data_IF_020947222467
#
_entry.id   IF_020947222467
#
_cell.length_a   1.000
_cell.length_b   1.000
_cell.length_c   1.000
_cell.angle_alpha   90.00
_cell.angle_beta   90.00
_cell.angle_gamma   90.00
#
_symmetry.space_group_name_H-M   'P 1'
#
loop_
_entity.id
_entity.type
_entity.pdbx_description
1 polymer ?
#
# COMPACT_ATOMS: atom_id res chain seq x y z
N UNK A 1 21.53 6.78 -5.14
CA UNK A 1 19.84 6.67 -4.34
C UNK A 1 19.03 6.66 -5.69
N UNK A 2 19.52 7.20 -6.69
CA UNK A 2 18.41 7.45 -7.70
C UNK A 2 17.93 6.24 -8.26
N UNK A 3 18.48 4.92 -7.84
CA UNK A 3 18.55 4.00 -8.77
C UNK A 3 16.96 2.97 -8.19
N UNK A 4 16.38 3.20 -6.69
CA UNK A 4 15.91 2.43 -6.11
C UNK A 4 14.48 2.03 -6.43
N UNK A 5 13.98 3.39 -7.39
CA UNK A 5 12.82 3.21 -8.05
C UNK A 5 12.83 2.47 -9.45
N UNK A 6 14.00 2.80 -10.08
CA UNK A 6 14.52 1.79 -11.30
C UNK A 6 14.87 0.05 -11.10
N UNK A 7 15.22 -0.17 -9.92
CA UNK A 7 15.81 -1.42 -9.53
C UNK A 7 14.47 -2.01 -9.11
N UNK A 8 13.37 -1.33 -7.89
CA UNK A 8 12.26 -1.96 -7.85
C UNK A 8 11.22 -2.72 -8.99
N UNK A 9 11.23 -1.32 -10.63
CA UNK A 9 10.56 -1.71 -11.33
C UNK A 9 10.88 -3.10 -12.00
N UNK A 10 12.37 -3.03 -11.92
CA UNK A 10 12.76 -4.69 -12.25
C UNK A 10 12.67 -5.95 -11.91
N UNK A 11 12.55 -5.29 -10.28
CA UNK A 11 11.79 -6.59 -9.40
C UNK A 11 10.66 -7.13 -9.73
N UNK A 12 9.95 -5.67 -9.77
CA UNK A 12 8.39 -6.15 -9.89
C UNK A 12 8.25 -6.58 -11.34
N UNK A 13 8.54 -6.36 -12.09
CA UNK A 13 8.62 -6.92 -13.63
C UNK A 13 8.84 -8.41 -13.57
N UNK A 14 9.72 -9.07 -12.63
CA UNK A 14 9.98 -10.04 -12.53
C UNK A 14 9.08 -10.95 -11.36
N UNK A 15 8.36 -10.30 -10.63
CA UNK A 15 7.65 -10.83 -9.73
C UNK A 15 8.84 -11.36 -8.30
N UNK A 16 9.49 -10.65 -8.33
CA UNK A 16 10.56 -9.97 -7.04
C UNK A 16 9.76 -9.10 -5.90
N UNK A 17 9.75 -9.45 -4.71
CA UNK A 17 8.75 -8.18 -3.99
C UNK A 17 10.06 -7.64 -3.08
N UNK A 18 10.78 -7.09 -3.13
CA UNK A 18 11.34 -6.09 -1.34
C UNK A 18 10.63 -6.06 -0.53
N UNK A 19 11.63 -6.91 0.32
CA UNK A 19 11.08 -6.64 1.72
C UNK A 19 12.19 -5.74 2.75
N UNK A 20 13.22 -5.51 2.64
CA UNK A 20 13.52 -4.22 3.29
C UNK A 20 15.25 -4.63 1.90
N UNK A 21 15.23 -2.65 2.52
CA UNK A 21 16.19 -2.37 1.42
C UNK A 21 16.98 -1.46 2.91
N UNK A 22 18.53 -1.54 2.48
CA UNK A 22 19.57 -0.81 3.33
C UNK A 22 20.74 0.10 2.82
N UNK A 23 20.79 0.93 2.34
CA UNK A 23 21.66 1.79 1.73
C UNK A 23 23.08 2.02 2.70
N UNK A 24 23.97 1.25 2.52
CA UNK A 24 25.18 1.54 3.21
C UNK A 24 26.74 2.34 2.67
N UNK A 25 27.17 3.02 3.17
CA UNK A 25 28.80 4.23 2.48
C UNK A 25 29.70 3.25 3.22
N UNK A 26 30.65 2.54 2.20
CA UNK A 26 31.58 1.76 2.50
C UNK A 26 32.36 2.41 3.18
N UNK A 27 33.75 2.83 3.84
CA UNK A 27 34.61 3.59 4.17
C UNK A 27 35.59 3.94 3.43
N UNK A 28 35.65 3.39 2.12
CA UNK A 28 36.50 3.68 0.70
C UNK A 28 35.62 4.89 -0.23
N UNK A 29 33.87 5.36 0.46
CA UNK A 29 33.54 5.69 -0.11
C UNK A 29 32.17 5.65 -1.24
N UNK A 30 32.65 4.05 -1.36
CA UNK A 30 31.93 3.36 -2.29
C UNK A 30 30.53 3.11 -1.45
N UNK A 31 28.92 3.21 -2.15
CA UNK A 31 27.71 3.06 -1.89
C UNK A 31 27.31 1.40 -2.29
N UNK A 32 27.13 0.89 -1.15
CA UNK A 32 26.56 -0.61 -0.97
C UNK A 32 24.92 -0.12 -1.28
N UNK A 33 24.22 -1.05 -1.84
CA UNK A 33 22.84 -0.82 -1.81
C UNK A 33 22.54 -2.05 -1.61
N UNK A 34 21.49 -2.43 -0.35
CA UNK A 34 21.47 -4.32 -0.46
C UNK A 34 19.61 -4.00 -0.18
N UNK A 35 19.55 -5.18 -1.17
CA UNK A 35 17.99 -5.76 -1.15
C UNK A 35 17.68 -7.33 -0.79
N UNK A 36 16.83 -7.19 0.41
CA UNK A 36 16.63 -8.47 0.53
C UNK A 36 15.36 -8.80 -0.05
N UNK A 37 14.72 -9.50 -1.21
CA UNK A 37 13.66 -9.83 -1.82
C UNK A 37 13.13 -11.08 -1.46
N UNK A 38 11.52 -11.28 -2.30
CA UNK A 38 10.66 -12.42 -2.02
C UNK A 38 10.51 -12.86 -3.36
N UNK A 39 11.02 -13.88 -4.19
CA UNK A 39 10.52 -14.38 -5.57
C UNK A 39 9.02 -15.28 -4.97
N UNK A 40 8.07 -14.66 -5.81
CA UNK A 40 6.74 -15.33 -5.61
C UNK A 40 6.55 -16.11 -6.62
N UNK A 41 7.68 -16.45 -7.76
CA UNK A 41 8.00 -17.83 -8.32
C UNK A 41 8.48 -18.99 -7.84
N UNK A 42 9.01 -18.62 -7.11
CA UNK A 42 9.75 -19.30 -5.73
C UNK A 42 10.94 -19.97 -6.56
N UNK A 43 11.58 -19.55 -7.93
CA UNK A 43 12.65 -20.23 -8.51
C UNK A 43 13.74 -19.64 -8.56
N UNK A 44 14.25 -19.11 -7.73
CA UNK A 44 15.12 -18.07 -7.18
C UNK A 44 16.47 -19.18 -6.56
N UNK A 45 16.24 -20.13 -6.46
CA UNK A 45 17.23 -20.89 -6.16
C UNK A 45 18.05 -22.03 -8.01
N UNK A 46 17.25 -21.55 -9.12
CA UNK A 46 17.79 -21.92 -10.05
C UNK A 46 18.72 -20.65 -10.44
N UNK A 47 19.89 -20.99 -11.18
CA UNK A 47 20.79 -19.96 -11.83
C UNK A 47 20.67 -19.45 -12.70
N UNK A 48 19.74 -20.29 -13.77
CA UNK A 48 18.74 -19.29 -14.63
C UNK A 48 18.06 -18.15 -14.27
N UNK A 49 17.70 -18.57 -13.50
CA UNK A 49 16.41 -17.34 -13.04
C UNK A 49 17.50 -16.12 -12.25
N UNK A 50 18.84 -16.17 -12.03
CA UNK A 50 19.81 -15.17 -10.77
C UNK A 50 20.70 -14.99 -12.07
N UNK A 51 20.90 -15.38 -13.19
CA UNK A 51 21.61 -14.93 -14.23
C UNK A 51 20.59 -13.87 -14.42
N UNK A 52 19.41 -13.96 -15.56
CA UNK A 52 18.53 -13.36 -15.91
C UNK A 52 17.95 -11.89 -15.35
N UNK A 53 17.71 -12.45 -13.78
CA UNK A 53 17.54 -11.07 -12.96
C UNK A 53 19.03 -10.30 -12.85
N UNK A 54 19.83 -10.60 -12.31
CA UNK A 54 20.98 -9.84 -12.65
C UNK A 54 21.28 -9.35 -13.73
N UNK A 55 21.00 -9.86 -14.95
CA UNK A 55 21.20 -9.33 -16.57
C UNK A 55 20.34 -7.59 -16.45
N UNK A 56 19.11 -8.17 -15.97
CA UNK A 56 18.05 -6.86 -16.48
C UNK A 56 18.13 -5.71 -15.08
N UNK A 57 18.89 -6.09 -13.58
CA UNK A 57 19.30 -5.28 -12.83
C UNK A 57 20.50 -4.34 -13.57
N UNK A 58 21.44 -4.92 -14.20
CA UNK A 58 22.36 -4.33 -14.86
C UNK A 58 22.23 -3.74 -16.09
N UNK A 59 21.08 -4.07 -16.70
CA UNK A 59 20.51 -3.35 -18.08
C UNK A 59 19.83 -2.04 -17.86
N UNK A 60 19.51 -1.53 -16.37
CA UNK A 60 18.52 -0.71 -16.09
C UNK A 60 19.93 0.17 -14.82
N UNK A 61 21.02 -0.56 -14.48
CA UNK A 61 21.86 -0.02 -13.78
C UNK A 61 22.92 0.94 -14.35
N UNK A 62 23.28 0.40 -15.48
CA UNK A 62 24.33 0.93 -16.47
C UNK A 62 25.67 0.51 -15.64
N UNK A 63 26.57 1.67 -16.39
CA UNK A 63 28.18 1.99 -15.73
C UNK A 63 28.18 2.03 -14.35
N UNK A 64 26.91 2.86 -13.46
CA UNK A 64 26.82 2.82 -11.95
C UNK A 64 26.71 2.25 -11.42
N UNK A 65 26.60 0.64 -11.43
CA UNK A 65 26.99 -0.07 -10.55
C UNK A 65 28.32 -0.80 -11.17
N UNK A 66 29.00 -1.09 -9.89
CA UNK A 66 30.34 -1.72 -9.52
C UNK A 66 30.16 -3.55 -10.08
N UNK A 67 28.77 -3.91 -9.53
CA UNK A 67 28.69 -5.17 -9.18
C UNK A 67 27.33 -5.38 -8.76
N UNK A 68 26.38 -6.50 -9.23
CA UNK A 68 25.53 -6.67 -8.95
C UNK A 68 25.32 -8.02 -8.46
N UNK A 69 25.21 -8.79 -7.31
CA UNK A 69 25.02 -10.13 -6.66
C UNK A 69 23.92 -10.70 -6.29
N UNK A 70 23.21 -11.33 -6.61
CA UNK A 70 22.20 -12.49 -6.27
C UNK A 70 22.68 -13.78 -5.56
N UNK A 71 21.92 -13.70 -4.10
CA UNK A 71 22.41 -14.72 -3.05
C UNK A 71 21.14 -15.20 -2.73
N UNK A 72 20.85 -16.54 -2.19
CA UNK A 72 20.03 -16.85 -1.49
C UNK A 72 20.49 -16.48 0.34
N UNK A 73 19.20 -15.52 0.58
CA UNK A 73 19.61 -15.11 2.31
C UNK A 73 19.60 -16.30 3.01
N UNK A 74 21.19 -16.19 3.74
CA UNK A 74 21.44 -17.06 4.88
C UNK A 74 20.65 -16.94 6.14
N UNK A 75 21.02 -17.78 7.25
CA UNK A 75 19.87 -17.88 8.25
C UNK A 75 19.94 -16.33 9.32
N UNK A 76 21.41 -15.71 9.10
CA UNK A 76 21.06 -14.16 9.94
C UNK A 76 19.83 -13.19 9.35
N UNK A 77 19.25 -13.89 8.12
CA UNK A 77 18.10 -12.76 7.74
C UNK A 77 16.73 -13.62 8.46
N UNK A 78 16.73 -14.72 8.94
CA UNK A 78 15.10 -15.10 9.74
C UNK A 78 15.48 -14.24 11.04
N UNK A 79 16.73 -14.47 11.22
CA UNK A 79 16.92 -13.32 12.78
C UNK A 79 16.04 -12.02 12.96
N UNK A 80 16.50 -11.20 11.61
CA UNK A 80 15.63 -9.94 10.88
C UNK A 80 14.21 -9.32 10.47
N UNK A 81 13.68 -10.88 10.74
CA UNK A 81 11.92 -11.12 10.16
C UNK A 81 11.26 -9.97 11.40
N UNK A 82 11.73 -9.79 12.36
CA UNK A 82 11.52 -9.12 13.56
C UNK A 82 11.42 -7.40 13.37
N UNK A 83 9.77 -6.95 12.70
CA UNK A 83 9.95 -5.57 12.50
C UNK A 83 10.10 -4.78 14.12
N UNK A 84 11.06 -3.68 13.71
CA UNK A 84 10.92 -2.96 15.15
C UNK A 84 9.72 -2.50 15.32
N UNK A 85 9.45 -2.69 16.93
CA UNK A 85 8.09 -2.73 17.47
C UNK A 85 7.01 -1.41 17.32
N UNK A 86 5.77 -0.85 16.95
CA UNK A 86 5.47 0.55 16.42
C UNK A 86 5.25 1.23 17.81
N UNK A 87 5.53 1.95 18.38
CA UNK A 87 4.89 2.63 19.35
C UNK A 87 3.70 2.65 19.64
N UNK A 88 2.82 2.69 20.58
CA UNK A 88 0.99 2.55 20.76
C UNK A 88 0.32 4.00 20.32
N UNK A 89 1.06 4.74 20.30
CA UNK A 89 0.45 6.63 19.91
C UNK A 89 0.77 6.50 18.24
N UNK A 90 1.54 5.67 17.60
CA UNK A 90 1.95 5.30 16.44
C UNK A 90 1.15 4.51 16.03
N UNK A 91 0.63 4.18 16.62
CA UNK A 91 -0.08 2.27 16.24
C UNK A 91 -2.06 2.43 16.11
N UNK A 92 -2.19 3.91 17.25
CA UNK A 92 -3.09 4.20 17.77
C UNK A 92 -3.60 5.05 16.17
N UNK A 93 -2.53 6.41 15.81
CA UNK A 93 -2.71 6.89 15.12
C UNK A 93 -2.73 6.10 13.47
N UNK A 94 -2.17 5.21 13.08
CA UNK A 94 -2.37 4.10 12.35
C UNK A 94 -3.57 3.30 11.91
N UNK A 95 -4.12 2.73 12.84
CA UNK A 95 -4.89 1.99 13.47
C UNK A 95 -6.28 2.24 13.61
N UNK A 96 -6.80 3.47 14.49
CA UNK A 96 -8.05 4.28 14.32
C UNK A 96 -8.38 4.45 13.04
N UNK A 97 -9.86 4.56 13.10
CA UNK A 97 -10.99 4.54 12.41
C UNK A 97 -11.84 4.65 12.51
N UNK A 98 -12.46 6.17 12.53
CA UNK A 98 -13.38 7.00 12.84
C UNK A 98 -14.20 7.42 11.67
N UNK A 99 -15.34 7.34 11.09
CA UNK A 99 -16.16 8.16 10.28
C UNK A 99 -16.78 9.37 11.21
N UNK A 100 -16.20 10.07 11.47
CA UNK A 100 -16.52 11.40 12.57
C UNK A 100 -16.24 12.45 11.63
N UNK A 101 -17.43 13.35 11.46
CA UNK A 101 -17.48 14.44 11.06
C UNK A 101 -16.64 15.30 11.87
N UNK A 102 -15.93 14.76 12.83
CA UNK A 102 -15.07 16.09 14.01
C UNK A 102 -13.57 15.66 13.32
N UNK A 103 -13.41 14.87 13.07
CA UNK A 103 -11.72 14.20 12.62
C UNK A 103 -11.28 15.33 12.02
N UNK A 104 -10.74 16.16 12.77
CA UNK A 104 -9.42 17.60 12.39
C UNK A 104 -8.13 16.69 13.34
N UNK A 105 -7.85 15.41 12.62
CA UNK A 105 -6.58 15.44 13.24
C UNK A 105 -5.55 15.46 12.88
N UNK A 106 -5.03 16.74 12.16
CA UNK A 106 -3.54 16.98 12.10
C UNK A 106 -2.94 15.91 10.98
N UNK A 107 -3.59 16.21 9.46
CA UNK A 107 -2.41 16.59 8.33
C UNK A 107 -3.30 17.01 7.15
N UNK A 108 -3.31 18.22 6.95
CA UNK A 108 -3.97 18.47 5.56
C UNK A 108 -5.09 17.72 5.01
N UNK A 109 -5.81 17.81 5.35
CA UNK A 109 -7.90 17.27 4.74
C UNK A 109 -7.85 17.69 3.34
N UNK A 110 -7.10 17.40 2.17
CA UNK A 110 -7.14 17.73 0.90
C UNK A 110 -8.61 17.47 0.65
N UNK A 111 -9.22 18.38 -0.44
CA UNK A 111 -10.69 18.36 -0.93
C UNK A 111 -10.72 17.10 -1.61
N UNK A 112 -10.14 16.14 -1.79
CA UNK A 112 -9.90 14.91 -2.47
C UNK A 112 -10.81 14.02 -1.53
N UNK A 113 -10.47 14.09 0.13
CA UNK A 113 -11.25 13.21 1.07
C UNK A 113 -12.68 13.40 0.75
N UNK A 114 -12.62 14.78 1.06
CA UNK A 114 -14.02 15.59 0.92
C UNK A 114 -15.32 14.89 -0.19
N UNK A 115 -14.26 14.50 -1.42
CA UNK A 115 -14.97 14.00 -2.65
C UNK A 115 -14.84 12.66 -2.03
N UNK A 116 -14.09 11.96 -1.83
CA UNK A 116 -14.37 10.34 -1.29
C UNK A 116 -15.55 9.98 -0.34
N UNK A 117 -15.59 11.22 0.68
CA UNK A 117 -16.67 11.27 1.17
C UNK A 117 -18.01 10.86 0.99
N UNK A 118 -18.49 11.59 0.02
CA UNK A 118 -19.70 11.15 -0.97
C UNK A 118 -19.59 10.11 -1.62
N UNK A 119 -19.23 9.28 -1.50
CA UNK A 119 -19.41 7.35 -2.02
C UNK A 119 -21.15 6.68 -1.31
N UNK A 120 -21.30 6.85 -2.56
CA UNK A 120 -23.01 6.24 -2.36
C UNK A 120 -22.61 4.90 -2.28
N UNK A 121 -23.19 3.83 -1.30
CA UNK A 121 -22.82 2.12 -1.51
C UNK A 121 -24.24 2.17 -1.23
N UNK A 122 -25.47 1.48 -2.07
CA UNK A 122 -26.66 0.99 -1.92
C UNK A 122 -26.76 -0.22 -2.29
N UNK A 123 -27.59 -1.31 -1.20
CA UNK A 123 -28.00 -2.88 -1.64
C UNK A 123 -29.45 -2.58 -1.93
N UNK A 124 -30.08 -3.36 -3.17
CA UNK A 124 -31.14 -3.51 -3.93
C UNK A 124 -31.52 -5.26 -4.20
N UNK A 125 -32.67 -5.39 -3.35
CA UNK A 125 -32.87 -7.11 -3.63
C UNK A 125 -34.21 -7.21 -4.88
N UNK A 126 -34.62 -6.32 -5.54
CA UNK A 126 -35.77 -6.27 -6.69
C UNK A 126 -34.84 -6.65 -7.79
N UNK A 127 -34.04 -6.83 -8.14
CA UNK A 127 -33.80 -6.93 -9.51
C UNK A 127 -33.38 -8.59 -9.94
N UNK A 128 -33.07 -9.69 -8.83
CA UNK A 128 -33.07 -11.31 -9.05
C UNK A 128 -33.76 -11.58 -7.90
N UNK A 129 -34.25 -13.04 -7.96
CA UNK A 129 -34.52 -13.60 -6.75
C UNK A 129 -33.34 -14.24 -6.03
N UNK A 130 -32.42 -14.72 -6.57
CA UNK A 130 -30.88 -15.11 -5.70
C UNK A 130 -29.52 -14.58 -5.37
N UNK A 131 -29.69 -13.22 -6.14
CA UNK A 131 -28.51 -12.44 -5.28
C UNK A 131 -28.87 -10.83 -4.91
N UNK A 132 -28.57 -10.47 -4.17
CA UNK A 132 -28.61 -8.79 -3.80
C UNK A 132 -27.76 -8.04 -4.62
N UNK A 133 -28.12 -7.36 -5.86
CA UNK A 133 -27.44 -5.92 -5.93
C UNK A 133 -26.70 -4.73 -5.20
N UNK A 134 -25.10 -5.11 -5.15
CA UNK A 134 -24.49 -3.72 -4.25
C UNK A 134 -23.87 -2.97 -5.71
N UNK A 135 -24.71 -0.98 -5.40
CA UNK A 135 -24.28 -0.74 -6.06
C UNK A 135 -23.57 0.49 -5.20
N UNK A 136 -22.53 0.68 -6.14
CA UNK A 136 -21.56 1.46 -5.74
C UNK A 136 -20.92 2.73 -6.71
N UNK A 137 -21.42 3.95 -6.20
CA UNK A 137 -20.95 5.61 -6.88
C UNK A 137 -19.83 5.77 -5.72
N UNK A 138 -18.65 5.91 -6.56
CA UNK A 138 -17.67 6.74 -5.77
C UNK A 138 -16.81 7.42 -6.61
N UNK A 139 -15.61 8.26 -6.05
CA UNK A 139 -14.56 8.80 -6.98
C UNK A 139 -13.54 7.65 -7.28
N UNK A 140 -13.23 7.85 -8.81
CA UNK A 140 -12.23 7.06 -9.22
C UNK A 140 -11.28 6.91 -8.50
N UNK A 141 -10.00 6.23 -7.85
CA UNK A 141 -8.92 6.28 -7.59
C UNK A 141 -8.20 5.06 -8.18
N UNK A 142 -6.88 4.78 -8.08
CA UNK A 142 -6.08 3.61 -8.73
C UNK A 142 -6.60 3.14 -7.40
N UNK A 143 -6.34 1.30 -7.64
CA UNK A 143 -6.84 0.32 -6.67
C UNK A 143 -8.11 0.38 -6.43
N UNK A 144 -9.17 0.68 -7.01
CA UNK A 144 -10.71 0.86 -6.47
C UNK A 144 -11.68 -0.45 -6.59
N UNK A 145 -11.05 -1.10 -7.56
CA UNK A 145 -11.56 -2.44 -7.52
C UNK A 145 -10.81 -3.48 -6.65
N UNK A 146 -9.40 -3.40 -6.31
CA UNK A 146 -8.49 -4.50 -5.09
C UNK A 146 -9.44 -4.05 -4.04
N UNK A 147 -9.68 -2.21 -3.49
CA UNK A 147 -10.00 -2.14 -2.00
C UNK A 147 -12.09 -2.58 -2.41
N UNK A 148 -12.52 -2.88 -2.88
CA UNK A 148 -13.63 -3.28 -3.07
C UNK A 148 -13.69 -4.82 -2.87
N UNK A 149 -13.39 -5.29 -3.97
CA UNK A 149 -13.19 -6.88 -3.76
C UNK A 149 -12.48 -7.20 -2.43
N UNK A 150 -11.18 -6.83 -1.96
CA UNK A 150 -11.12 -7.21 -0.50
C UNK A 150 -11.77 -7.01 0.44
N UNK A 151 -12.88 -6.10 0.32
CA UNK A 151 -13.27 -5.49 1.61
C UNK A 151 -14.63 -6.36 1.40
N UNK A 152 -15.00 -6.80 0.21
CA UNK A 152 -16.31 -7.84 0.33
C UNK A 152 -15.62 -9.47 0.28
N UNK A 153 -14.67 -9.70 0.39
CA UNK A 153 -13.71 -11.10 0.69
C UNK A 153 -13.95 -11.11 1.86
N UNK A 154 -13.28 -9.78 2.29
CA UNK A 154 -13.17 -10.16 4.08
C UNK A 154 -14.72 -9.89 4.92
N UNK A 155 -15.27 -9.97 3.86
CA UNK A 155 -17.06 -9.44 4.49
C UNK A 155 -17.60 -11.05 4.32
N UNK A 156 -17.04 -11.74 3.75
CA UNK A 156 -17.45 -13.49 3.32
C UNK A 156 -17.94 -12.96 1.78
N UNK A 157 -18.21 -12.08 1.25
CA UNK A 157 -19.31 -12.09 0.33
C UNK A 157 -18.94 -12.60 -1.13
N UNK A 158 -19.86 -13.36 -1.70
CA UNK A 158 -19.75 -13.94 -3.02
C UNK A 158 -20.01 -13.08 -3.95
N UNK A 159 -19.13 -12.72 -4.87
CA UNK A 159 -19.71 -11.88 -6.23
C UNK A 159 -19.79 -12.67 -7.12
N UNK A 160 -21.26 -13.15 -7.95
CA UNK A 160 -21.77 -13.76 -9.08
C UNK A 160 -21.28 -13.45 -10.18
N UNK A 161 -21.34 -11.74 -10.07
CA UNK A 161 -21.65 -11.05 -11.93
C UNK A 161 -21.30 -9.40 -11.02
N UNK A 162 -20.30 -8.97 -11.66
CA UNK A 162 -20.05 -7.34 -11.84
C UNK A 162 -20.27 -6.35 -12.89
N UNK A 163 -20.44 -5.59 -13.27
CA UNK A 163 -20.23 -4.66 -14.08
C UNK A 163 -19.59 -3.26 -13.83
N UNK A 164 -18.49 -2.98 -14.36
CA UNK A 164 -17.42 -1.74 -14.53
C UNK A 164 -17.99 -0.75 -15.43
N UNK A 165 -18.69 0.58 -14.90
CA UNK A 165 -19.05 1.25 -15.69
C UNK A 165 -17.51 2.12 -15.84
N UNK A 166 -17.21 3.13 -17.00
CA UNK A 166 -16.36 3.65 -17.62
C UNK A 166 -16.28 5.11 -16.36
N UNK A 167 -15.09 5.63 -16.72
CA UNK A 167 -14.68 6.78 -15.39
C UNK A 167 -15.40 7.83 -16.01
N UNK A 168 -16.77 8.32 -15.59
CA UNK A 168 -17.69 9.63 -15.82
C UNK A 168 -17.77 10.73 -14.70
N UNK A 169 -16.57 12.10 -15.25
CA UNK A 169 -16.27 13.21 -14.11
C UNK A 169 -15.87 12.66 -12.60
N UNK A 170 -14.28 12.08 -12.96
CA UNK A 170 -13.79 11.54 -12.09
C UNK A 170 -14.64 10.36 -11.15
N UNK A 171 -15.72 10.04 -11.26
CA UNK A 171 -16.21 9.02 -10.44
C UNK A 171 -16.56 7.78 -11.27
N UNK A 172 -17.12 6.76 -10.73
CA UNK A 172 -17.34 5.15 -11.53
C UNK A 172 -18.25 4.45 -10.81
N UNK A 173 -18.62 3.75 -11.32
CA UNK A 173 -20.19 3.29 -11.09
C UNK A 173 -19.95 1.54 -10.78
N UNK A 174 -19.86 0.94 -9.77
CA UNK A 174 -20.05 -0.40 -10.03
C UNK A 174 -21.35 -1.22 -9.25
N UNK A 175 -21.72 -1.95 -10.22
CA UNK A 175 -23.26 -2.95 -9.92
C UNK A 175 -22.88 -4.36 -9.69
N UNK A 176 -22.60 -4.80 -8.78
CA UNK A 176 -22.06 -6.11 -8.22
C UNK A 176 -23.17 -7.33 -7.66
N UNK A 177 -23.37 -8.02 -8.54
CA UNK A 177 -24.74 -9.06 -8.10
C UNK A 177 -24.02 -9.92 -6.81
N UNK A 178 -24.19 -9.76 -5.49
CA UNK A 178 -23.76 -10.49 -4.91
C UNK A 178 -24.44 -11.52 -3.38
N UNK A 179 -23.79 -12.66 -2.84
CA UNK A 179 -24.19 -13.21 -2.20
C UNK A 179 -23.67 -13.80 -0.75
N UNK A 180 -24.19 -13.99 0.36
CA UNK A 180 -23.71 -14.42 1.40
C UNK A 180 -22.78 -15.71 1.13
N UNK A 181 -21.86 -16.01 2.13
CA UNK A 181 -21.37 -17.49 1.87
C UNK A 181 -22.02 -18.64 1.80
N UNK A 182 -23.25 -18.54 2.62
CA UNK A 182 -24.05 -19.66 2.22
C UNK A 182 -25.60 -19.76 1.27
N UNK A 183 -25.12 -18.90 0.02
CA UNK A 183 -25.36 -18.56 -1.30
C UNK A 183 -26.89 -17.82 -0.75
N UNK A 184 -27.19 -17.24 -0.05
CA UNK A 184 -28.46 -16.61 -0.21
C UNK A 184 -28.19 -15.22 -0.20
N UNK A 185 -28.83 -14.38 -0.87
CA UNK A 185 -29.26 -13.01 -0.69
C UNK A 185 -29.03 -12.02 0.94
N UNK A 186 -28.51 -10.85 0.89
CA UNK A 186 -28.08 -10.42 2.08
C UNK A 186 -29.51 -9.68 2.12
N UNK A 187 -30.78 -10.00 3.42
CA UNK A 187 -32.13 -9.39 2.94
C UNK A 187 -31.91 -9.28 4.61
N UNK A 188 -31.27 -8.97 5.21
CA UNK A 188 -31.03 -8.39 6.81
C UNK A 188 -30.41 -7.04 6.57
N UNK A 189 -31.32 -5.46 7.20
CA UNK A 189 -30.90 -4.41 6.49
C UNK A 189 -29.95 -3.81 7.61
N UNK A 190 -29.61 -4.89 8.87
CA UNK A 190 -28.46 -4.80 9.58
C UNK A 190 -27.17 -5.78 9.00
N UNK A 191 -27.29 -6.31 8.44
CA UNK A 191 -25.99 -6.69 7.28
C UNK A 191 -25.70 -5.90 6.66
N UNK A 192 -26.93 -5.30 5.81
CA UNK A 192 -26.94 -4.17 4.40
C UNK A 192 -26.35 -3.28 5.08
N UNK A 193 -26.73 -2.85 6.15
CA UNK A 193 -25.99 -1.02 6.86
C UNK A 193 -24.58 -1.70 7.10
N UNK A 194 -24.16 -2.80 7.86
CA UNK A 194 -22.98 -3.43 7.99
C UNK A 194 -21.95 -3.15 6.88
N UNK A 195 -22.84 -3.87 5.94
CA UNK A 195 -21.61 -4.16 4.86
C UNK A 195 -21.11 -2.81 4.13
N UNK A 196 -22.21 -2.00 4.04
CA UNK A 196 -22.51 -0.68 3.26
C UNK A 196 -21.47 0.12 3.81
N UNK A 197 -21.40 0.40 5.46
CA UNK A 197 -20.71 1.20 6.45
C UNK A 197 -19.46 0.44 5.87
N UNK A 198 -19.04 -0.53 6.12
CA UNK A 198 -17.57 -1.03 5.73
C UNK A 198 -17.08 -0.25 4.43
N UNK A 199 -18.09 -1.11 3.41
CA UNK A 199 -17.72 -0.62 2.41
C UNK A 199 -16.54 1.00 2.19
N UNK A 200 -17.60 2.08 2.99
CA UNK A 200 -17.47 3.11 2.72
C UNK A 200 -16.21 3.71 3.68
N UNK A 201 -16.32 3.02 4.85
CA UNK A 201 -15.04 2.94 5.57
C UNK A 201 -13.61 2.80 4.82
N UNK A 202 -13.87 1.50 4.37
CA UNK A 202 -12.44 1.27 3.49
C UNK A 202 -12.55 1.56 2.67
N UNK A 203 -12.96 2.72 1.74
CA UNK A 203 -13.19 3.35 0.25
C UNK A 203 -12.55 4.62 0.83
N UNK A 204 -12.67 5.34 2.07
CA UNK A 204 -12.07 6.12 2.41
C UNK A 204 -10.70 6.57 2.73
N UNK A 205 -10.34 5.45 3.21
CA UNK A 205 -8.68 5.27 3.90
C UNK A 205 -8.47 3.78 3.36
N UNK A 206 -8.05 3.51 2.31
CA UNK A 206 -7.58 2.17 1.51
C UNK A 206 -6.48 2.10 2.06
N UNK A 207 -5.46 3.59 2.32
CA UNK A 207 -4.46 3.31 2.39
C UNK A 207 -4.43 4.19 3.25
N UNK A 208 -2.97 4.05 4.99
CA UNK A 208 -2.88 5.35 5.84
C UNK A 208 -1.49 5.58 5.64
N UNK A 209 -1.17 6.93 5.63
CA UNK A 209 0.01 7.47 5.69
C UNK A 209 0.30 8.82 6.49
N UNK A 210 1.12 8.18 7.21
CA UNK A 210 1.74 9.31 8.24
C UNK A 210 3.41 9.40 8.34
N UNK A 211 3.39 10.69 8.90
CA UNK A 211 5.43 10.82 9.05
C UNK A 211 5.55 10.72 10.35
N UNK A 212 5.99 10.24 11.34
CA UNK A 212 6.69 10.40 12.70
C UNK A 212 8.46 10.96 12.67
N UNK A 213 8.29 10.51 13.74
CA UNK A 213 9.87 10.93 14.59
C UNK A 213 10.42 9.22 15.04
N UNK A 214 11.57 8.71 14.60
CA UNK A 214 12.08 7.54 15.04
C UNK A 214 13.44 7.84 15.78
N UNK A 215 13.81 8.68 16.83
CA UNK A 215 14.65 9.12 17.56
C UNK A 215 14.51 10.80 16.57
N UNK A 216 16.31 10.78 16.66
CA UNK A 216 16.33 12.10 15.67
C UNK A 216 15.95 12.19 14.11
N UNK A 217 15.72 10.64 13.51
CA UNK A 217 15.03 10.41 12.31
C UNK A 217 13.97 10.70 12.08
N UNK A 218 13.61 11.29 10.85
CA UNK A 218 12.38 11.31 10.27
C UNK A 218 12.03 10.00 9.46
N UNK A 219 10.82 9.13 9.81
CA UNK A 219 10.14 7.83 9.26
C UNK A 219 9.22 8.45 8.39
N UNK A 220 8.54 7.75 7.34
CA UNK A 220 7.46 7.78 6.72
C UNK A 220 6.72 6.72 6.70
N UNK A 221 5.62 6.33 7.42
CA UNK A 221 4.66 4.99 7.47
C UNK A 221 3.74 5.32 6.49
N UNK A 222 3.51 4.02 5.87
CA UNK A 222 2.12 3.80 5.06
C UNK A 222 1.74 2.21 5.72
N UNK A 223 0.58 2.61 5.77
CA UNK A 223 -0.05 0.74 5.94
C UNK A 223 -0.96 0.56 5.36
N UNK A 224 -1.01 -0.94 4.80
CA UNK A 224 -1.93 -1.51 3.99
C UNK A 224 -2.34 -2.53 4.56
N UNK A 225 -3.75 -2.77 4.55
CA UNK A 225 -4.94 -3.92 4.73
C UNK A 225 -4.05 -5.11 4.09
N UNK A 226 -4.17 -6.18 4.63
CA UNK A 226 -3.96 -7.18 4.10
C UNK A 226 -5.17 -8.22 3.77
N UNK A 227 -5.17 -8.49 2.97
CA UNK A 227 -6.24 -9.76 2.45
C UNK A 227 -6.33 -11.20 3.37
N UNK A 228 -6.72 -12.04 3.63
CA UNK A 228 -7.02 -12.99 3.94
C UNK A 228 -6.40 -14.09 3.69
N UNK A 229 -5.57 -13.83 2.32
CA UNK A 229 -4.82 -14.48 1.98
C UNK A 229 -3.03 -14.48 1.94
N UNK A 230 -2.55 -13.05 2.90
CA UNK A 230 -1.59 -12.63 3.26
C UNK A 230 -1.43 -11.54 2.62
N UNK A 231 -1.93 -11.26 1.14
CA UNK A 231 -1.56 -9.97 0.37
C UNK A 231 -1.72 -8.83 0.50
N UNK A 232 -1.25 -8.27 0.34
CA UNK A 232 -1.44 -6.48 0.32
C UNK A 232 -1.82 -5.69 -1.01
N UNK A 233 -2.24 -4.62 -0.73
CA UNK A 233 -2.66 -3.88 -2.49
C UNK A 233 -1.21 -3.77 -3.17
N UNK A 234 -1.14 -4.18 -4.32
CA UNK A 234 -0.28 -4.48 -5.61
C UNK A 234 0.80 -2.54 -5.43
N UNK A 235 1.69 -2.60 -5.68
CA UNK A 235 2.48 -1.52 -6.12
C UNK A 235 2.64 -0.67 -5.19
N UNK A 236 2.15 -1.21 -3.50
CA UNK A 236 2.22 0.25 -2.78
C UNK A 236 3.82 0.81 -2.65
N UNK A 237 4.81 -0.03 -2.39
CA UNK A 237 6.07 -0.11 -2.23
C UNK A 237 6.82 0.80 -3.30
N UNK A 238 6.07 0.66 -4.74
CA UNK A 238 6.45 1.44 -6.34
C UNK A 238 6.32 2.75 -5.92
N UNK A 239 5.04 2.90 -5.57
CA UNK A 239 4.22 4.18 -5.68
C UNK A 239 4.48 5.19 -4.52
N UNK A 240 4.97 4.77 -3.14
CA UNK A 240 5.52 5.55 -2.03
C UNK A 240 7.24 5.90 -2.75
N UNK A 241 7.97 5.08 -3.57
CA UNK A 241 9.39 5.57 -3.62
C UNK A 241 9.40 6.09 -5.40
N UNK A 242 8.41 6.14 -5.88
CA UNK A 242 8.00 6.88 -7.11
C UNK A 242 7.71 8.49 -6.13
N UNK A 243 6.79 8.53 -4.86
CA UNK A 243 6.38 9.80 -4.60
C UNK A 243 7.71 10.81 -4.15
N UNK A 244 8.69 9.81 -3.74
CA UNK A 244 9.68 10.18 -2.83
C UNK A 244 10.45 10.75 -3.82
N UNK A 245 10.56 9.81 -4.75
CA UNK A 245 11.67 10.68 -6.17
C UNK A 245 11.61 11.88 -6.54
N UNK A 246 10.36 11.99 -7.07
CA UNK A 246 9.60 13.16 -7.09
C UNK A 246 9.28 14.21 -6.34
N UNK A 247 9.62 14.23 -5.04
CA UNK A 247 10.09 15.38 -4.20
C UNK A 247 11.56 15.82 -4.03
N UNK A 248 12.24 14.39 -4.78
CA UNK A 248 14.05 14.32 -4.64
C UNK A 248 14.54 14.06 -3.07
N UNK A 249 13.48 13.26 -2.39
CA UNK A 249 13.69 13.31 -1.28
C UNK A 249 14.64 12.00 -0.98
N UNK A 250 15.83 11.96 0.12
CA UNK A 250 16.43 10.43 0.15
C UNK A 250 16.03 9.12 0.88
N UNK A 251 16.07 8.30 0.72
CA UNK A 251 15.51 6.89 1.18
C UNK A 251 16.49 6.57 1.69
N UNK A 252 17.03 6.35 3.20
CA UNK A 252 18.47 5.76 3.66
C UNK A 252 17.53 4.03 3.56
N UNK A 253 16.82 3.99 4.50
CA UNK A 253 16.28 1.62 4.36
C UNK A 253 14.98 2.27 4.60
N UNK A 254 14.29 1.07 3.94
CA UNK A 254 12.90 0.86 3.79
C UNK A 254 12.16 -0.99 4.21
N UNK A 255 11.72 -0.76 5.08
CA UNK A 255 11.31 -2.35 5.36
C UNK A 255 9.93 -2.34 5.23
N UNK A 256 9.03 -3.17 5.09
CA UNK A 256 8.14 -4.19 4.77
C UNK A 256 8.07 -5.25 6.06
N UNK A 257 6.95 -4.94 6.64
CA UNK A 257 6.64 -6.17 7.58
C UNK A 257 4.90 -5.90 7.61
N UNK A 258 4.90 -7.07 8.76
CA UNK A 258 3.49 -7.33 9.38
C UNK A 258 2.91 -6.79 10.77
N UNK A 259 1.49 -6.44 10.57
CA UNK A 259 1.28 -5.98 11.94
C UNK A 259 0.09 -6.70 12.18
N UNK A 260 -0.57 -7.16 13.28
CA UNK A 260 -1.93 -7.92 13.36
C UNK A 260 -2.20 -6.82 14.72
N UNK A 261 -3.47 -6.44 14.38
CA UNK A 261 -4.61 -5.87 15.34
C UNK A 261 -5.81 -6.31 15.70
N UNK A 262 -6.70 -6.50 16.50
CA UNK A 262 -7.53 -7.10 16.83
C UNK A 262 -8.49 -7.63 15.48
N UNK A 263 -8.39 -6.75 14.80
CA UNK A 263 -9.32 -6.85 13.35
C UNK A 263 -9.26 -7.76 12.29
N UNK A 264 -8.02 -7.09 11.64
CA UNK A 264 -7.19 -7.90 10.88
C UNK A 264 -5.20 -7.74 11.02
N UNK A 265 -4.86 -7.80 9.58
CA UNK A 265 -3.46 -8.34 9.95
C UNK A 265 -3.32 -6.61 8.43
N UNK A 266 -2.24 -6.15 8.53
CA UNK A 266 -1.41 -4.81 8.09
C UNK A 266 -0.48 -5.25 7.39
N UNK A 267 0.14 -4.44 6.25
CA UNK A 267 1.44 -4.69 5.80
C UNK A 267 2.18 -2.91 6.11
N UNK A 268 2.80 -2.99 6.65
CA UNK A 268 3.61 -1.52 7.29
C UNK A 268 4.57 -1.47 6.55
N UNK A 269 4.68 -0.13 5.49
CA UNK A 269 5.89 0.42 4.52
C UNK A 269 6.58 0.77 5.55
N UNK A 270 7.64 1.22 6.10
CA UNK A 270 8.50 1.89 6.48
C UNK A 270 9.51 2.31 6.01
N UNK A 271 10.06 3.89 5.96
CA UNK A 271 11.00 4.27 5.16
C UNK A 271 11.35 5.55 6.04
N UNK A 272 12.94 4.99 6.10
CA UNK A 272 13.96 6.35 7.16
C UNK A 272 14.39 7.06 6.22
N UNK A 273 13.86 8.59 6.03
CA UNK A 273 13.89 9.73 5.35
C UNK A 273 15.44 10.67 5.59
N UNK A 274 16.25 10.57 4.82
CA UNK A 274 17.28 10.90 5.07
C UNK A 274 16.98 12.83 4.35
N UNK A 275 17.47 13.63 5.61
CA UNK A 275 17.22 15.28 5.63
C UNK A 275 17.93 15.85 4.11
N UNK A 276 17.84 16.81 3.11
CA UNK A 276 18.16 17.15 1.81
C UNK A 276 18.48 18.86 2.32
N UNK A 277 19.33 19.46 2.01
CA UNK A 277 19.26 21.04 2.07
C UNK A 277 18.03 21.69 1.62
N UNK A 278 17.04 21.00 0.60
CA UNK A 278 16.02 21.47 -0.01
C UNK A 278 14.91 20.96 0.71
N UNK A 279 14.71 20.22 1.77
CA UNK A 279 13.69 20.01 2.25
C UNK A 279 13.79 19.29 3.84
N UNK A 280 13.59 20.64 4.56
CA UNK A 280 13.89 20.20 6.08
C UNK A 280 12.55 19.23 6.60
N UNK A 281 12.95 18.08 7.06
CA UNK A 281 12.01 17.52 7.71
C UNK A 281 11.36 18.00 9.13
N UNK A 282 12.28 18.66 9.72
CA UNK A 282 11.40 19.58 11.03
C UNK A 282 10.42 20.34 10.72
N UNK A 283 10.10 20.87 9.35
CA UNK A 283 9.10 21.75 9.25
C UNK A 283 7.75 20.91 8.91
N UNK A 284 6.72 21.61 10.00
CA UNK A 284 5.44 20.54 8.96
C UNK A 284 4.49 20.78 7.97
N UNK A 285 5.50 22.30 7.51
CA UNK A 285 4.35 22.12 6.04
C UNK A 285 5.29 21.25 5.31
N UNK A 286 6.43 20.96 5.36
CA UNK A 286 6.92 19.69 4.75
C UNK A 286 6.68 18.57 4.71
N UNK A 287 6.85 18.27 6.12
CA UNK A 287 5.98 16.74 6.38
C UNK A 287 4.31 16.08 5.77
N UNK A 288 3.40 17.94 5.76
CA UNK A 288 2.69 17.54 5.41
C UNK A 288 2.56 16.99 3.88
N UNK A 289 3.43 17.88 3.12
CA UNK A 289 3.44 18.12 1.55
C UNK A 289 3.69 16.29 1.17
N UNK A 290 4.82 16.04 1.96
CA UNK A 290 5.19 14.86 1.67
C UNK A 290 3.76 13.51 1.96
N UNK A 291 3.31 13.48 3.28
CA UNK A 291 2.13 13.07 3.39
C UNK A 291 1.21 12.82 1.81
N UNK A 292 0.91 14.46 1.98
CA UNK A 292 -0.52 14.43 0.45
C UNK A 292 0.33 13.86 -0.80
N UNK A 293 1.40 14.18 -1.01
CA UNK A 293 2.14 13.68 -2.23
C UNK A 293 2.16 12.40 -2.42
N UNK A 294 2.33 11.60 -1.17
CA UNK A 294 2.62 9.99 -1.44
C UNK A 294 1.36 9.74 -1.32
N UNK A 295 0.32 9.78 -0.60
CA UNK A 295 -1.45 9.47 -0.97
C UNK A 295 -1.83 9.87 -2.06
N UNK A 296 -1.69 11.08 -2.96
CA UNK A 296 -1.98 10.71 -4.15
C UNK A 296 -1.54 10.11 -5.01
N UNK A 297 -0.13 10.40 -4.80
CA UNK A 297 0.37 8.89 -5.99
C UNK A 297 -0.17 7.78 -5.64
N UNK A 298 -0.29 7.14 -4.43
CA UNK A 298 -1.11 6.10 -4.14
C UNK A 298 -2.72 5.53 -4.56
N UNK A 299 -3.75 6.94 -4.58
CA UNK A 299 -4.48 6.62 -4.85
C UNK A 299 -4.59 7.45 -6.62
N UNK A 300 -3.68 7.53 -7.26
CA UNK A 300 -3.36 8.10 -8.70
C UNK A 300 -4.18 9.35 -8.96
N UNK A 301 -3.84 10.35 -8.34
CA UNK A 301 -4.78 11.93 -8.26
C UNK A 301 -3.55 12.84 -8.78
#
# INVERSE_FOLDING_TARGET
MFFLLDVNQVLCELELTIQRVKVTTTPDGKVLDLFFVTDKLELLHTKQRQDETCEQLHAVLGESCISCELRLAGPEYECLQGMSSLSPVIADELFHCEISDKEIHSQALSPDMMKLKRTDVMIDNSLSPAHSLLQVHCVDHKGLLYDVMRTLKDCNIQIAYGRFSLVTNGHRDLDLFIQQKDGKKIVDPEKQSALCFRLKVEMLHPLRVIIANRGPDTELLVSNPVELSGKGRPRVFYDITHALKALGICIFSAEIGRYSTSDREWEIYRFLLEENCKFQLSNMMARNQIVDTVRRTLMGW
#
